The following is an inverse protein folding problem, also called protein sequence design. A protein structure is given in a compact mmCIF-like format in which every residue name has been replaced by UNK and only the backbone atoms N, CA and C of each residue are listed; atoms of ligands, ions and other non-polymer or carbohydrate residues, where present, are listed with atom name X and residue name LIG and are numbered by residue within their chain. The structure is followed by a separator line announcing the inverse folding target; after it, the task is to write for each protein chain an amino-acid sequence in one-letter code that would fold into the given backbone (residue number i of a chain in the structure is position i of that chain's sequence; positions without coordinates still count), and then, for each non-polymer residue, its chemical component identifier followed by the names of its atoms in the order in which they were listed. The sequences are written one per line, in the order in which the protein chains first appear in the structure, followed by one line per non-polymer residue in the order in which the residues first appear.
data_IF_020738679884
#
_entry.id   IF_020738679884
#
_cell.length_a   1.000
_cell.length_b   1.000
_cell.length_c   1.000
_cell.angle_alpha   90.00
_cell.angle_beta   90.00
_cell.angle_gamma   90.00
#
_symmetry.space_group_name_H-M   'P 1'
#
loop_
_entity.id
_entity.type
_entity.pdbx_description
1 polymer ?
#
# COMPACT_ATOMS: atom_id res chain seq x y z
N UNK A 1 16.53 5.50 33.66
CA UNK A 1 15.99 4.29 33.03
C UNK A 1 15.32 5.62 31.61
N UNK A 2 16.27 4.89 30.47
CA UNK A 2 15.61 5.84 29.21
C UNK A 2 15.40 4.69 28.64
N UNK A 3 13.63 4.67 28.88
CA UNK A 3 12.65 3.74 27.84
C UNK A 3 12.06 4.80 27.64
N UNK A 4 12.25 6.18 26.75
CA UNK A 4 11.14 6.85 26.69
C UNK A 4 10.61 6.52 25.28
N UNK A 5 9.63 5.91 25.16
CA UNK A 5 8.57 6.18 24.06
C UNK A 5 8.80 7.49 23.42
N UNK A 6 9.01 7.37 22.12
CA UNK A 6 9.46 8.47 21.57
C UNK A 6 8.31 9.26 20.97
N UNK A 7 7.37 10.10 21.73
CA UNK A 7 6.37 10.88 21.07
C UNK A 7 6.88 11.68 20.30
N UNK A 8 6.87 11.63 19.16
CA UNK A 8 7.32 12.34 17.50
C UNK A 8 6.85 13.77 17.84
N UNK A 9 5.04 13.49 17.66
CA UNK A 9 4.79 14.95 18.00
C UNK A 9 3.16 15.41 18.75
N UNK A 10 2.93 16.34 19.23
CA UNK A 10 1.54 16.36 20.10
C UNK A 10 1.14 17.73 19.05
N UNK A 11 -0.21 17.71 18.68
CA UNK A 11 -0.39 18.34 17.91
C UNK A 11 -2.15 18.76 18.64
N UNK A 12 -2.28 19.60 18.02
CA UNK A 12 -3.55 20.30 18.88
C UNK A 12 -4.75 20.04 18.07
N UNK A 13 -5.87 19.15 18.81
CA UNK A 13 -7.15 19.98 17.43
C UNK A 13 -7.82 20.53 17.64
N UNK A 14 -7.88 21.43 16.49
CA UNK A 14 -8.83 22.81 16.63
C UNK A 14 -10.28 22.66 16.56
N UNK A 15 -10.63 23.41 17.77
CA UNK A 15 -12.40 23.47 18.16
C UNK A 15 -12.40 22.01 18.73
N UNK A 16 -11.48 21.56 19.70
CA UNK A 16 -11.45 20.51 20.95
C UNK A 16 -10.27 20.74 21.95
N UNK A 17 -10.99 20.73 23.16
CA UNK A 17 -10.12 20.63 24.09
C UNK A 17 -9.02 19.77 24.65
N UNK A 18 -8.78 18.80 23.26
CA UNK A 18 -8.07 17.43 23.68
C UNK A 18 -6.87 18.27 22.69
N UNK A 19 -5.81 17.29 22.93
CA UNK A 19 -4.77 17.43 22.17
C UNK A 19 -4.26 15.84 21.67
N UNK A 20 -4.08 15.07 20.27
CA UNK A 20 -3.53 13.86 19.78
C UNK A 20 -2.00 13.66 20.36
N UNK A 21 -1.73 12.74 21.21
CA UNK A 21 -0.20 12.32 21.12
C UNK A 21 -0.49 11.07 19.91
N UNK A 22 0.98 11.75 18.95
CA UNK A 22 0.99 10.39 18.07
C UNK A 22 2.44 10.27 18.38
N UNK A 23 2.45 8.41 18.40
CA UNK A 23 3.77 7.53 18.38
C UNK A 23 4.13 7.01 16.99
N UNK A 24 4.97 6.62 16.81
CA UNK A 24 5.55 6.28 15.70
C UNK A 24 5.85 4.61 15.46
N UNK A 25 4.69 4.25 15.97
CA UNK A 25 4.88 2.60 16.03
C UNK A 25 5.76 1.92 17.11
N UNK A 26 5.54 0.84 17.50
CA UNK A 26 6.40 -0.15 18.11
C UNK A 26 7.56 -0.91 17.52
N UNK A 27 8.32 -0.17 17.10
CA UNK A 27 9.47 -0.60 16.30
C UNK A 27 10.64 -0.98 17.49
N UNK A 28 11.77 -2.08 16.35
CA UNK A 28 12.72 -2.81 17.17
C UNK A 28 13.83 -1.44 16.72
N UNK A 29 15.16 -1.80 17.52
CA UNK A 29 16.31 -0.47 16.85
C UNK A 29 16.62 -0.52 15.56
N UNK A 30 16.08 -1.46 15.21
CA UNK A 30 16.45 -1.47 13.76
C UNK A 30 15.54 -1.50 12.62
N UNK A 31 14.14 -0.56 13.28
CA UNK A 31 13.12 0.06 12.52
C UNK A 31 12.16 -1.01 11.75
N UNK A 32 12.52 -2.37 12.79
CA UNK A 32 11.24 -3.24 12.09
C UNK A 32 10.36 -3.28 13.32
N UNK A 33 9.01 -3.37 12.84
CA UNK A 33 7.76 -4.00 13.61
C UNK A 33 8.07 -5.27 14.69
N UNK A 34 7.85 -4.78 16.20
CA UNK A 34 7.70 -5.76 16.93
C UNK A 34 6.76 -6.19 17.08
N UNK A 35 5.78 -6.21 15.97
CA UNK A 35 4.72 -7.27 15.80
C UNK A 35 5.22 -8.73 14.58
N UNK A 36 4.64 -9.63 15.36
CA UNK A 36 4.79 -10.53 14.10
C UNK A 36 3.89 -9.97 12.96
N UNK A 37 4.55 -10.55 11.65
CA UNK A 37 4.30 -10.30 10.59
C UNK A 37 2.91 -11.26 9.95
N UNK A 38 1.97 -10.83 8.94
CA UNK A 38 2.41 -10.05 8.19
C UNK A 38 1.83 -8.72 8.46
N UNK A 39 2.39 -7.26 8.33
CA UNK A 39 2.15 -6.00 9.03
C UNK A 39 1.20 -5.45 7.66
N UNK A 40 0.92 -6.16 6.74
CA UNK A 40 -0.21 -5.27 5.87
C UNK A 40 -0.89 -6.31 5.16
N UNK A 41 -2.21 -6.09 5.00
CA UNK A 41 -3.10 -7.03 4.24
C UNK A 41 -3.84 -6.61 3.36
N UNK A 42 -4.75 -7.53 2.08
CA UNK A 42 -5.40 -6.99 1.56
C UNK A 42 -6.29 -7.68 1.61
N UNK A 43 -7.62 -7.63 2.13
CA UNK A 43 -9.24 -8.40 2.44
C UNK A 43 -10.13 -8.00 2.17
N UNK A 44 -10.83 -8.96 1.42
CA UNK A 44 -12.16 -8.47 0.76
C UNK A 44 -12.95 -9.30 1.55
N UNK A 45 -14.15 -8.58 1.99
CA UNK A 45 -15.22 -8.42 2.93
C UNK A 45 -16.93 -8.54 2.17
N UNK A 46 -17.66 -9.44 2.19
CA UNK A 46 -18.94 -9.39 1.72
C UNK A 46 -19.59 -8.21 2.61
N UNK A 47 -20.26 -7.48 1.97
CA UNK A 47 -20.43 -6.44 2.49
C UNK A 47 -22.50 -6.33 2.99
N UNK A 48 -23.14 -7.75 2.35
CA UNK A 48 -24.43 -8.29 2.76
C UNK A 48 -24.11 -8.53 4.28
N UNK A 49 -23.81 -9.82 4.54
CA UNK A 49 -23.63 -10.14 5.46
C UNK A 49 -22.36 -10.19 6.58
N UNK A 50 -20.93 -8.92 6.29
CA UNK A 50 -19.82 -8.90 7.08
C UNK A 50 -18.85 -10.07 6.90
N UNK A 51 -18.96 -11.20 5.93
CA UNK A 51 -17.93 -11.98 6.62
C UNK A 51 -17.17 -11.68 5.11
N UNK A 52 -15.77 -12.44 5.73
CA UNK A 52 -14.32 -12.36 5.00
C UNK A 52 -14.22 -13.24 4.03
N UNK A 53 -14.21 -12.79 2.91
CA UNK A 53 -14.46 -13.67 1.51
C UNK A 53 -12.50 -14.16 1.31
N UNK A 54 -11.91 -13.36 1.76
CA UNK A 54 -10.50 -13.65 1.84
C UNK A 54 -9.58 -12.56 2.65
N UNK A 55 -8.36 -12.90 2.95
CA UNK A 55 -7.24 -11.81 3.10
C UNK A 55 -5.83 -12.70 2.98
N UNK A 56 -5.16 -12.31 2.19
CA UNK A 56 -3.90 -12.21 1.83
C UNK A 56 -2.69 -10.45 2.06
N UNK A 57 -1.68 -11.30 2.68
CA UNK A 57 -0.40 -10.97 2.99
C UNK A 57 -0.42 -9.70 1.95
N UNK A 58 0.15 -8.23 1.49
CA UNK A 58 0.18 -7.18 0.86
C UNK A 58 1.89 -6.43 0.65
N UNK A 59 2.57 -6.84 -0.31
CA UNK A 59 3.24 -6.23 -0.77
C UNK A 59 5.02 -7.42 0.22
N UNK A 60 6.09 -6.86 0.45
CA UNK A 60 7.08 -7.70 0.92
C UNK A 60 8.00 -6.75 1.48
N UNK A 61 8.89 -6.74 2.28
CA UNK A 61 10.06 -6.51 2.86
C UNK A 61 11.14 -5.59 2.05
N UNK A 62 11.30 -5.83 1.02
CA UNK A 62 12.24 -6.05 -0.18
C UNK A 62 13.01 -4.58 -0.62
N UNK A 63 11.86 -3.42 -0.29
CA UNK A 63 13.12 -1.86 -0.39
C UNK A 63 13.01 -1.35 1.36
N UNK A 64 12.81 -2.10 2.16
CA UNK A 64 12.11 -1.61 3.45
C UNK A 64 13.56 -1.95 4.69
N UNK A 65 13.93 -3.70 3.84
CA UNK A 65 15.07 -4.24 4.43
C UNK A 65 16.20 -4.74 3.76
N UNK A 66 17.47 -5.20 4.36
CA UNK A 66 18.76 -5.62 3.71
C UNK A 66 18.55 -6.81 3.91
N UNK A 67 19.25 -6.97 2.57
CA UNK A 67 19.16 -8.38 2.27
C UNK A 67 19.75 -9.58 3.65
N UNK A 68 18.89 -10.68 3.93
CA UNK A 68 18.76 -11.68 3.19
C UNK A 68 17.45 -11.57 3.20
N UNK A 69 16.33 -10.53 4.12
CA UNK A 69 15.41 -10.32 4.83
C UNK A 69 14.35 -9.64 3.36
N UNK A 70 14.27 -9.71 2.83
CA UNK A 70 13.35 -9.42 1.36
C UNK A 70 12.31 -10.63 1.08
N UNK A 71 11.89 -11.26 1.67
CA UNK A 71 11.05 -12.25 1.41
C UNK A 71 9.93 -12.22 2.07
N UNK A 72 10.01 -11.25 3.34
CA UNK A 72 9.00 -11.32 4.38
C UNK A 72 7.80 -10.66 3.99
N UNK A 73 6.53 -11.60 3.80
CA UNK A 73 5.89 -10.78 3.04
C UNK A 73 4.68 -9.86 4.40
N UNK A 74 3.77 -9.19 3.73
CA UNK A 74 2.97 -8.19 4.57
C UNK A 74 3.49 -6.98 4.62
N UNK A 75 4.21 -6.35 3.88
CA UNK A 75 4.59 -4.97 4.11
C UNK A 75 4.09 -3.44 4.86
N UNK A 76 4.01 -2.95 5.62
CA UNK A 76 3.38 -1.37 5.69
C UNK A 76 2.83 -0.64 4.66
N UNK A 77 1.24 -0.37 4.57
CA UNK A 77 0.68 -0.28 3.93
C UNK A 77 -0.05 1.12 3.63
N UNK A 78 -0.51 1.91 3.09
CA UNK A 78 -0.79 3.41 3.00
C UNK A 78 -1.22 3.46 1.72
N UNK A 79 -2.86 3.53 1.18
CA UNK A 79 -3.38 3.71 0.47
C UNK A 79 -4.48 2.74 0.09
N UNK A 80 -5.21 3.11 -1.28
CA UNK A 80 -7.02 2.61 -1.46
C UNK A 80 -6.79 1.55 -2.58
N UNK A 81 -7.44 0.25 -2.76
CA UNK A 81 -7.37 -0.44 -3.67
C UNK A 81 -8.69 0.29 -4.95
N UNK A 82 -8.16 0.02 -5.86
CA UNK A 82 -9.60 0.13 -7.10
C UNK A 82 -9.87 -0.88 -7.57
N UNK A 83 -11.01 -1.40 -7.44
CA UNK A 83 -12.08 -2.45 -8.48
C UNK A 83 -12.77 -1.92 -9.58
N UNK A 84 -12.13 -3.08 -10.60
CA UNK A 84 -13.11 -2.75 -11.90
C UNK A 84 -13.83 -3.41 -12.26
N UNK A 85 -15.15 -3.34 -13.05
CA UNK A 85 -16.04 -3.94 -13.10
C UNK A 85 -15.69 -5.84 -13.48
N UNK A 86 -14.58 -5.53 -14.01
CA UNK A 86 -14.03 -6.85 -14.73
C UNK A 86 -13.67 -7.67 -14.02
N UNK A 87 -13.73 -7.72 -12.53
CA UNK A 87 -12.85 -8.79 -11.57
C UNK A 87 -11.51 -8.51 -11.23
N UNK A 88 -10.77 -7.41 -11.75
CA UNK A 88 -9.46 -6.76 -11.66
C UNK A 88 -9.43 -5.88 -10.29
N UNK A 89 -8.85 -6.21 -8.87
CA UNK A 89 -8.56 -4.89 -7.94
C UNK A 89 -6.78 -4.49 -8.01
N UNK A 90 -6.86 -3.30 -8.81
CA UNK A 90 -5.41 -2.49 -8.47
C UNK A 90 -5.05 -1.82 -6.95
N UNK A 91 -4.05 -2.23 -6.65
CA UNK A 91 -3.43 -1.60 -5.73
C UNK A 91 -1.79 -1.05 -5.56
N UNK A 92 -1.81 -0.08 -5.12
CA UNK A 92 -0.19 0.32 -4.89
C UNK A 92 0.19 0.14 -3.53
N UNK A 93 -0.09 1.29 -2.33
CA UNK A 93 0.05 1.15 -1.14
C UNK A 93 1.02 1.07 -0.36
N UNK A 94 2.05 -0.05 -0.63
CA UNK A 94 3.45 -0.64 0.11
C UNK A 94 4.77 -0.30 -0.45
N UNK A 95 4.96 -0.08 0.39
CA UNK A 95 6.71 0.84 0.28
C UNK A 95 7.92 -0.37 -0.12
N UNK A 96 7.13 -1.66 -1.06
CA UNK A 96 8.47 -1.98 -2.20
C UNK A 96 8.23 -1.91 -2.95
N UNK A 97 7.96 -0.07 -3.56
CA UNK A 97 7.61 -0.19 -4.49
C UNK A 97 6.95 -0.96 -6.14
N UNK A 98 5.77 -1.29 -5.36
CA UNK A 98 4.83 -2.16 -6.43
C UNK A 98 3.21 -2.04 -7.20
N UNK A 99 3.09 -1.56 -8.05
CA UNK A 99 1.52 -1.59 -8.55
C UNK A 99 1.29 -3.24 -8.75
N UNK A 100 0.14 -3.89 -7.97
CA UNK A 100 -0.48 -5.43 -8.09
C UNK A 100 -2.10 -5.45 -8.78
N UNK A 101 -1.73 -6.14 -9.39
CA UNK A 101 -3.49 -5.96 -9.91
C UNK A 101 -3.87 -8.05 -9.18
N UNK A 102 -4.81 -7.97 -8.02
CA UNK A 102 -5.32 -9.20 -7.89
C UNK A 102 -6.92 -9.78 -8.36
N UNK A 103 -7.23 -10.49 -8.70
CA UNK A 103 -8.37 -11.15 -8.97
C UNK A 103 -9.13 -10.80 -7.51
N UNK A 104 -10.28 -10.22 -7.90
CA UNK A 104 -11.01 -9.71 -6.85
C UNK A 104 -11.81 -10.55 -5.92
N UNK A 105 -12.09 -12.35 -6.72
CA UNK A 105 -12.97 -13.02 -6.16
C UNK A 105 -12.38 -14.00 -5.01
N UNK A 106 -10.69 -14.07 -5.60
CA UNK A 106 -9.78 -15.17 -4.93
C UNK A 106 -8.64 -14.61 -4.26
N UNK A 107 -8.86 -13.24 -4.29
CA UNK A 107 -7.26 -12.74 -3.74
C UNK A 107 -6.42 -13.10 -4.24
N UNK A 108 -5.88 -13.89 -5.36
CA UNK A 108 -4.45 -13.96 -5.78
C UNK A 108 -4.01 -12.80 -7.03
N UNK A 109 -2.32 -12.66 -6.51
CA UNK A 109 -1.96 -11.44 -7.35
C UNK A 109 -1.73 -12.19 -8.85
N UNK A 110 -2.51 -11.58 -9.71
CA UNK A 110 -2.27 -11.67 -11.00
C UNK A 110 -1.11 -11.24 -11.91
N UNK A 111 -0.29 -10.01 -11.35
CA UNK A 111 0.56 -9.41 -12.15
C UNK A 111 0.95 -8.08 -10.84
N UNK A 112 2.18 -7.87 -10.78
CA UNK A 112 3.02 -6.91 -10.57
C UNK A 112 3.76 -5.99 -10.88
N UNK A 113 3.61 -4.44 -11.36
CA UNK A 113 4.87 -3.49 -11.59
C UNK A 113 5.56 -3.08 -10.85
N UNK A 114 7.30 -3.02 -11.19
CA UNK A 114 7.77 -2.11 -10.35
C UNK A 114 7.47 -0.87 -10.79
N UNK A 115 7.87 -0.27 -9.79
CA UNK A 115 7.45 1.34 -9.85
C UNK A 115 8.65 2.14 -9.63
N UNK A 116 8.93 3.57 -9.50
CA UNK A 116 10.30 4.00 -9.03
C UNK A 116 10.11 4.55 -7.67
N UNK A 117 9.28 4.67 -6.87
CA UNK A 117 9.10 4.81 -5.53
C UNK A 117 7.95 4.03 -5.19
N UNK A 118 7.57 4.30 -3.73
CA UNK A 118 6.24 3.94 -3.12
C UNK A 118 5.35 4.38 -4.06
N UNK A 119 3.44 3.91 -3.65
CA UNK A 119 2.65 4.40 -4.35
C UNK A 119 1.39 4.51 -3.53
N UNK A 120 1.39 5.75 -3.16
CA UNK A 120 0.38 5.58 -1.95
C UNK A 120 -0.99 5.83 -2.15
N UNK A 121 -0.81 6.56 -3.72
CA UNK A 121 -1.96 6.91 -3.91
C UNK A 121 -2.97 5.77 -4.44
N UNK A 122 -4.32 6.00 -4.34
CA UNK A 122 -5.44 4.91 -4.91
C UNK A 122 -4.64 4.84 -6.45
N UNK A 123 -5.07 4.23 -6.99
CA UNK A 123 -5.29 3.83 -8.75
C UNK A 123 -6.25 4.00 -8.91
N UNK A 124 -6.38 5.06 -10.04
CA UNK A 124 -7.72 5.11 -11.05
C UNK A 124 -7.60 4.54 -12.48
N UNK A 125 -8.71 4.26 -13.17
CA UNK A 125 -9.13 3.83 -14.06
C UNK A 125 -9.46 4.77 -15.48
N UNK A 126 -9.00 4.71 -16.80
CA UNK A 126 -9.91 5.95 -17.79
C UNK A 126 -10.07 4.90 -19.00
N UNK A 127 -10.48 5.65 -20.02
CA UNK A 127 -10.31 4.90 -21.32
C UNK A 127 -10.66 6.11 -22.12
N UNK A 128 -9.54 6.01 -22.69
CA UNK A 128 -9.27 6.94 -24.00
C UNK A 128 -10.73 7.12 -25.47
N UNK A 129 -10.72 7.99 -25.99
CA UNK A 129 -11.42 7.97 -27.10
C UNK A 129 -11.03 7.21 -28.15
N UNK A 130 -9.86 6.31 -27.93
CA UNK A 130 -9.93 5.06 -29.07
C UNK A 130 -10.79 3.85 -28.63
N UNK A 131 -11.52 3.71 -27.37
CA UNK A 131 -11.57 2.56 -26.75
C UNK A 131 -10.33 2.20 -25.37
N UNK A 132 -9.11 2.78 -25.40
CA UNK A 132 -8.37 1.70 -24.60
C UNK A 132 -8.47 2.30 -23.92
N UNK A 133 -8.32 1.01 -22.31
CA UNK A 133 -8.36 1.35 -21.20
C UNK A 133 -6.71 1.34 -20.60
N UNK A 134 -6.92 2.27 -19.76
CA UNK A 134 -5.69 2.57 -18.67
C UNK A 134 -5.76 1.86 -17.65
N UNK A 135 -4.64 2.16 -16.54
CA UNK A 135 -4.63 2.33 -15.62
C UNK A 135 -3.54 3.23 -14.84
N UNK A 136 -3.83 4.53 -14.28
CA UNK A 136 -3.05 5.32 -14.02
C UNK A 136 -2.78 5.43 -12.37
N UNK A 137 -1.34 5.33 -11.98
CA UNK A 137 -1.21 5.70 -10.52
C UNK A 137 0.38 6.41 -10.40
N UNK A 138 -0.10 7.21 -9.14
CA UNK A 138 1.24 8.34 -8.51
C UNK A 138 1.98 7.78 -7.86
N UNK A 139 3.16 7.62 -8.51
CA UNK A 139 4.53 7.35 -7.66
C UNK A 139 5.02 8.15 -6.86
N UNK A 140 4.58 8.93 -6.05
CA UNK A 140 4.86 10.03 -5.21
C UNK A 140 6.26 9.81 -4.24
N UNK A 141 5.74 8.55 -3.79
CA UNK A 141 6.58 8.40 -2.25
C UNK A 141 5.65 8.83 -1.14
N UNK A 142 6.36 8.75 0.14
CA UNK A 142 5.53 9.16 1.24
C UNK A 142 6.96 8.91 2.66
N UNK A 143 6.68 10.68 3.14
CA UNK A 143 8.07 10.55 4.21
C UNK A 143 7.70 9.57 5.66
N UNK A 144 6.95 9.40 5.60
CA UNK A 144 6.07 8.77 7.14
C UNK A 144 6.02 7.32 7.25
N UNK A 145 6.68 6.71 5.76
CA UNK A 145 6.70 5.11 5.94
C UNK A 145 8.47 4.96 4.78
N UNK A 146 9.07 6.03 4.75
CA UNK A 146 10.12 5.82 4.78
C UNK A 146 10.55 5.52 3.04
N UNK A 147 9.48 5.82 1.71
CA UNK A 147 10.03 5.75 0.69
C UNK A 147 9.70 7.04 -0.13
N UNK A 148 11.03 7.15 -0.94
CA UNK A 148 12.09 8.36 -1.61
C UNK A 148 10.67 9.29 -2.35
N UNK A 149 10.67 10.70 -1.98
CA UNK A 149 9.44 11.46 -2.90
C UNK A 149 10.00 11.29 -4.21
N UNK A 150 8.87 11.62 -5.08
CA UNK A 150 8.98 11.56 -6.65
C UNK A 150 7.50 12.22 -6.95
N UNK A 151 7.63 12.84 -8.49
CA UNK A 151 6.93 13.25 -9.09
C UNK A 151 6.39 12.62 -10.16
N UNK A 152 6.01 11.10 -10.09
CA UNK A 152 6.00 9.99 -11.11
C UNK A 152 4.70 9.91 -11.29
N UNK A 153 3.67 10.23 -12.38
CA UNK A 153 2.07 9.54 -13.00
C UNK A 153 2.71 8.49 -14.16
N UNK A 154 2.24 7.27 -13.76
CA UNK A 154 2.62 6.20 -14.51
C UNK A 154 1.45 5.48 -15.45
N UNK A 155 1.35 5.29 -16.44
CA UNK A 155 0.07 5.15 -16.60
C UNK A 155 -0.29 3.64 -17.49
N UNK A 156 -0.28 2.86 -17.03
CA UNK A 156 -0.16 1.16 -17.78
C UNK A 156 -1.61 0.99 -18.59
N UNK A 157 -1.39 -0.11 -19.81
CA UNK A 157 -2.58 -0.29 -20.89
C UNK A 157 -1.80 -1.56 -20.91
N UNK A 158 -3.31 -2.42 -21.95
CA UNK A 158 -3.18 -3.57 -21.77
C UNK A 158 -1.88 -3.49 -23.46
N UNK A 159 -1.28 -4.34 -23.90
CA UNK A 159 -0.66 -4.65 -25.18
C UNK A 159 -1.93 -4.78 -26.27
N UNK A 160 -1.43 -4.29 -27.51
CA UNK A 160 -2.42 -4.42 -28.96
C UNK A 160 -2.13 -5.45 -29.22
N UNK A 161 -3.22 -6.59 -29.64
CA UNK A 161 -3.05 -7.97 -29.80
C UNK A 161 -2.60 -7.37 -31.26
N UNK A 162 -1.23 -7.74 -31.59
CA UNK A 162 -0.87 -7.73 -32.83
C UNK A 162 -1.72 -8.62 -33.81
#
# INVERSE_FOLDING_TARGET
NKNQVRFTNIESNEGAPYCNLRSMGFFSPLGVPCTEPPWGTLTAIDLNNGEHLWNVPLGTSKDLAPFPFWWIKGAPNMGGPTVTASGVTFIGATSDHYLRAFNTETGEEIVKFRLPTGAHATPMTYTNKEGKQFVVIAAGGHWAIGTPASDHLIAFALPENK
#
